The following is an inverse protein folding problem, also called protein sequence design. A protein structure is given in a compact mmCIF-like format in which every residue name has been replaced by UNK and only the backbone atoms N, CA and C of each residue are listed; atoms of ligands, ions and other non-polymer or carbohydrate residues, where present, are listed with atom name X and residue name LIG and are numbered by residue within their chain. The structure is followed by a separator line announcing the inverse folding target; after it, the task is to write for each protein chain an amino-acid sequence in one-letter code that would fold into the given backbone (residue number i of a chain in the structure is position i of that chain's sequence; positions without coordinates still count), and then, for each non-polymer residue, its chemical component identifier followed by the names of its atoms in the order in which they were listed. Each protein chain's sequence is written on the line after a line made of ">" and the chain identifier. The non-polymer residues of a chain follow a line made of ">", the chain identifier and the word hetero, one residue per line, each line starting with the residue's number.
data_IF_248574849707
#
_entry.id   IF_248574849707
#
_cell.length_a   1.000
_cell.length_b   1.000
_cell.length_c   1.000
_cell.angle_alpha   90.00
_cell.angle_beta   90.00
_cell.angle_gamma   90.00
#
_symmetry.space_group_name_H-M   'P 1'
#
loop_
_entity.id
_entity.type
_entity.pdbx_description
1 polymer ?
#
# COMPACT_ATOMS: atom_id res chain seq x y z
N UNK A 1 10.30 -7.96 58.59
CA UNK A 1 9.74 -6.52 58.80
C UNK A 1 8.07 -7.16 57.96
N UNK A 2 7.15 -8.03 58.24
CA UNK A 2 5.99 -8.07 57.65
C UNK A 2 5.20 -6.94 57.41
N UNK A 3 5.03 -6.78 56.33
CA UNK A 3 3.49 -6.07 55.58
C UNK A 3 2.50 -6.52 55.31
N UNK A 4 1.64 -5.62 56.00
CA UNK A 4 -0.62 -6.74 56.14
C UNK A 4 -0.45 -6.95 54.48
N UNK A 5 -1.46 -8.36 54.17
CA UNK A 5 -1.94 -8.02 53.10
C UNK A 5 -2.73 -7.05 52.50
N UNK A 6 -3.83 -6.64 51.90
CA UNK A 6 -4.77 -5.83 51.28
C UNK A 6 -5.68 -6.32 51.62
N UNK A 7 -6.00 -7.41 52.37
CA UNK A 7 -7.73 -8.34 52.53
C UNK A 7 -7.40 -7.94 54.53
N UNK A 8 -6.63 -7.16 54.75
CA UNK A 8 -6.94 -6.52 56.04
C UNK A 8 -7.29 -5.41 56.24
N UNK A 9 -6.95 -4.48 55.07
CA UNK A 9 -8.03 -2.95 55.25
C UNK A 9 -9.05 -2.72 55.23
N UNK A 10 -10.11 -3.92 54.48
CA UNK A 10 -10.99 -3.27 54.15
C UNK A 10 -12.40 -3.50 55.96
N UNK A 11 -11.69 -4.40 56.92
CA UNK A 11 -12.64 -4.10 57.98
C UNK A 11 -12.90 -3.09 58.69
N UNK A 12 -12.48 -1.73 58.64
CA UNK A 12 -12.27 -0.68 59.70
C UNK A 12 -13.43 0.48 59.18
N UNK A 13 -13.82 0.50 58.06
CA UNK A 13 -15.14 1.55 57.03
C UNK A 13 -16.32 1.20 57.48
N UNK A 14 -16.98 1.66 58.92
CA UNK A 14 -18.36 1.87 58.72
C UNK A 14 -19.08 2.45 57.47
N UNK A 15 -19.69 1.85 56.55
CA UNK A 15 -20.43 2.82 55.21
C UNK A 15 -21.94 2.80 56.03
N UNK A 16 -22.10 4.20 55.80
CA UNK A 16 -23.47 4.11 55.72
C UNK A 16 -24.45 3.71 54.84
N UNK A 17 -25.56 3.36 55.22
CA UNK A 17 -26.62 2.44 54.51
C UNK A 17 -26.70 3.62 53.40
N UNK A 18 -27.68 2.60 52.25
CA UNK A 18 -28.00 3.32 51.23
C UNK A 18 -29.10 4.09 51.03
N UNK A 19 -30.03 4.70 51.64
CA UNK A 19 -31.06 5.15 51.94
C UNK A 19 -32.17 4.95 51.23
N UNK A 20 -33.54 4.44 50.88
CA UNK A 20 -34.23 4.05 50.00
C UNK A 20 -35.20 4.95 49.13
N UNK A 21 -34.84 5.46 48.37
CA UNK A 21 -35.41 6.78 47.71
C UNK A 21 -35.60 6.79 45.86
N UNK A 22 -35.18 5.78 45.43
CA UNK A 22 -35.43 5.61 44.02
C UNK A 22 -35.66 4.09 43.68
N UNK A 23 -37.16 4.21 44.54
CA UNK A 23 -37.74 3.08 43.62
C UNK A 23 -39.49 3.45 43.19
N UNK A 24 -39.19 4.54 42.38
CA UNK A 24 -40.89 4.36 41.92
C UNK A 24 -40.56 5.87 40.89
N UNK A 25 -39.86 5.23 39.68
CA UNK A 25 -39.59 5.94 38.56
C UNK A 25 -39.28 5.30 37.57
N UNK A 26 -39.71 3.86 37.44
CA UNK A 26 -39.38 2.68 36.10
C UNK A 26 -40.80 1.72 36.08
N UNK A 27 -42.21 2.43 36.29
CA UNK A 27 -43.26 1.87 36.19
C UNK A 27 -44.30 2.11 34.97
N UNK A 28 -43.91 3.14 34.57
CA UNK A 28 -44.83 4.17 33.71
C UNK A 28 -44.33 4.15 32.10
N UNK A 29 -43.29 3.64 31.70
CA UNK A 29 -43.25 3.45 29.98
C UNK A 29 -43.06 2.24 29.30
N UNK A 30 -44.04 1.73 29.03
CA UNK A 30 -44.47 0.49 28.12
C UNK A 30 -46.19 0.63 27.80
N UNK A 31 -46.33 1.36 26.94
CA UNK A 31 -47.42 1.12 26.08
C UNK A 31 -47.68 2.43 25.25
N UNK A 32 -47.45 2.26 23.72
CA UNK A 32 -48.09 3.25 23.13
C UNK A 32 -48.70 2.07 21.70
N UNK A 33 -49.92 2.08 21.93
CA UNK A 33 -50.35 1.42 20.94
C UNK A 33 -50.51 2.13 19.42
N UNK A 34 -50.69 1.97 18.60
CA UNK A 34 -50.57 1.96 17.06
C UNK A 34 -51.23 3.45 16.36
N UNK A 35 -50.51 3.96 16.01
CA UNK A 35 -50.91 6.02 15.30
C UNK A 35 -51.03 5.47 14.11
N UNK A 36 -52.63 4.63 13.63
CA UNK A 36 -52.77 4.84 12.47
C UNK A 36 -52.93 6.17 11.84
N UNK A 37 -52.16 6.04 10.54
CA UNK A 37 -52.12 6.82 9.60
C UNK A 37 -53.10 7.07 8.53
N UNK A 38 -54.28 7.87 9.18
CA UNK A 38 -55.35 8.67 7.98
C UNK A 38 -55.87 9.22 9.26
N UNK A 39 -55.15 10.62 9.39
CA UNK A 39 -56.12 11.54 9.25
C UNK A 39 -54.93 13.38 8.72
N UNK A 40 -54.82 12.94 6.89
CA UNK A 40 -53.48 13.66 6.15
C UNK A 40 -54.83 14.60 5.27
N UNK A 41 -55.34 15.32 5.68
CA UNK A 41 -56.18 16.46 5.13
C UNK A 41 -56.74 17.76 5.71
N UNK A 42 -56.06 18.78 5.10
CA UNK A 42 -57.02 19.97 5.37
C UNK A 42 -56.96 20.28 6.84
N UNK A 43 -55.63 21.28 7.32
CA UNK A 43 -56.31 23.11 8.07
C UNK A 43 -54.78 23.51 7.39
N UNK A 44 -55.83 24.94 6.49
CA UNK A 44 -54.61 25.91 6.23
C UNK A 44 -53.77 26.35 7.42
N UNK A 45 -52.77 26.75 7.46
CA UNK A 45 -52.25 27.48 8.36
C UNK A 45 -52.44 28.92 8.36
N UNK A 46 -53.83 29.65 9.41
CA UNK A 46 -54.17 30.97 9.05
C UNK A 46 -53.31 31.45 9.83
N UNK A 47 -52.65 33.11 9.48
CA UNK A 47 -52.03 33.50 9.70
C UNK A 47 -52.50 33.92 10.64
N UNK A 48 -52.22 33.58 11.85
CA UNK A 48 -52.09 33.98 13.65
C UNK A 48 -51.24 34.51 13.80
N UNK A 49 -50.72 35.64 13.79
CA UNK A 49 -49.60 36.79 14.22
C UNK A 49 -50.12 36.41 16.16
N UNK A 50 -49.79 35.65 16.55
CA UNK A 50 -49.93 35.17 18.16
C UNK A 50 -48.71 35.41 18.71
N UNK A 51 -47.73 36.81 19.02
CA UNK A 51 -46.66 37.21 19.67
C UNK A 51 -46.77 37.29 20.78
N UNK A 52 -47.75 36.38 21.43
CA UNK A 52 -48.21 36.38 22.88
C UNK A 52 -48.11 34.77 23.30
N UNK A 53 -47.28 34.05 23.25
CA UNK A 53 -46.83 32.83 23.97
C UNK A 53 -45.58 32.65 24.81
N UNK A 54 -45.78 33.78 25.89
CA UNK A 54 -45.48 33.96 26.84
C UNK A 54 -46.20 32.43 27.58
N UNK A 55 -45.51 31.48 27.65
CA UNK A 55 -46.45 30.48 28.84
C UNK A 55 -46.27 31.05 30.13
N UNK A 56 -47.27 30.46 31.22
CA UNK A 56 -47.29 30.82 32.46
C UNK A 56 -45.77 30.86 32.99
N UNK A 57 -45.56 32.08 33.38
CA UNK A 57 -43.86 32.27 34.16
C UNK A 57 -43.29 30.91 34.95
N UNK A 58 -44.32 30.28 35.83
CA UNK A 58 -44.02 29.62 36.52
C UNK A 58 -43.38 27.79 36.02
N UNK A 59 -43.53 27.43 34.60
CA UNK A 59 -43.44 26.77 33.66
C UNK A 59 -41.74 26.30 34.04
N UNK A 60 -41.58 25.02 34.06
CA UNK A 60 -40.35 24.47 34.23
C UNK A 60 -39.53 24.84 33.22
N UNK A 61 -40.31 24.52 32.23
CA UNK A 61 -39.14 25.46 30.73
C UNK A 61 -38.77 26.81 30.99
N UNK A 62 -39.63 27.91 31.21
CA UNK A 62 -39.11 29.20 32.04
C UNK A 62 -38.15 29.17 32.85
N UNK A 63 -38.32 28.83 33.89
CA UNK A 63 -37.00 28.84 35.06
C UNK A 63 -35.83 27.53 34.10
N UNK A 64 -35.80 26.73 32.95
CA UNK A 64 -34.56 26.06 33.03
C UNK A 64 -34.20 26.93 31.86
N UNK A 65 -35.13 28.01 30.89
CA UNK A 65 -34.59 29.35 30.12
C UNK A 65 -34.07 30.34 30.63
N UNK A 66 -34.24 30.89 31.86
CA UNK A 66 -33.85 31.81 32.91
C UNK A 66 -32.75 31.37 33.32
N UNK A 67 -31.86 30.06 33.70
CA UNK A 67 -31.33 29.36 34.56
C UNK A 67 -30.27 29.36 33.10
N UNK A 68 -30.55 29.29 31.91
CA UNK A 68 -29.77 28.89 30.58
C UNK A 68 -28.81 30.28 30.64
N UNK A 69 -30.05 31.33 30.76
CA UNK A 69 -29.48 32.61 29.93
C UNK A 69 -28.60 32.90 31.43
N UNK A 70 -28.76 33.13 32.64
CA UNK A 70 -27.90 33.55 33.41
C UNK A 70 -26.53 32.70 33.59
N UNK A 71 -26.88 30.92 33.10
CA UNK A 71 -24.92 30.91 33.22
C UNK A 71 -24.72 31.06 31.83
N UNK A 72 -25.00 31.62 30.76
CA UNK A 72 -24.89 32.26 29.57
C UNK A 72 -24.19 33.81 30.16
N UNK A 73 -24.36 34.66 30.66
CA UNK A 73 -23.89 35.85 31.05
C UNK A 73 -22.61 35.43 31.95
N UNK A 74 -22.98 34.51 32.96
CA UNK A 74 -21.57 33.82 33.85
C UNK A 74 -20.45 33.22 33.06
N UNK A 75 -20.79 32.82 31.85
CA UNK A 75 -19.54 32.52 31.35
C UNK A 75 -19.52 33.57 30.04
N UNK A 76 -19.96 34.59 30.00
CA UNK A 76 -19.56 35.31 28.88
C UNK A 76 -18.70 36.32 29.70
N UNK A 77 -18.56 36.54 30.69
CA UNK A 77 -18.11 37.65 31.74
C UNK A 77 -16.92 36.98 32.73
N UNK A 78 -16.63 35.46 32.79
CA UNK A 78 -15.71 34.65 33.00
C UNK A 78 -14.16 35.28 32.46
N UNK A 79 -13.12 35.82 33.14
CA UNK A 79 -11.94 36.36 33.49
C UNK A 79 -11.29 35.02 32.57
N UNK A 80 -10.23 34.98 31.99
CA UNK A 80 -9.42 33.92 31.37
C UNK A 80 -8.97 32.79 32.62
N UNK A 81 -8.27 33.26 33.51
CA UNK A 81 -7.69 32.73 34.39
C UNK A 81 -9.13 32.11 35.08
N UNK A 82 -10.20 32.68 35.48
CA UNK A 82 -11.55 31.93 36.44
C UNK A 82 -11.65 30.75 34.95
N UNK A 83 -11.98 30.64 33.87
CA UNK A 83 -12.47 29.91 32.57
C UNK A 83 -10.71 28.77 32.67
N UNK A 84 -9.81 29.21 32.96
CA UNK A 84 -8.73 27.68 33.04
C UNK A 84 -8.64 27.09 33.93
N UNK A 85 -9.21 28.00 34.87
CA UNK A 85 -9.14 26.83 36.12
C UNK A 85 -10.79 26.07 36.36
N UNK A 86 -11.54 25.93 35.52
CA UNK A 86 -12.70 25.72 35.34
C UNK A 86 -12.77 24.85 34.34
N UNK A 87 -12.36 24.86 33.53
CA UNK A 87 -11.69 23.43 32.02
C UNK A 87 -10.92 22.62 32.61
N UNK A 88 -9.60 22.73 33.38
CA UNK A 88 -8.95 22.34 34.18
C UNK A 88 -9.82 21.40 35.26
N UNK A 89 -10.70 22.19 36.25
CA UNK A 89 -11.10 20.89 37.50
C UNK A 89 -11.88 19.80 36.17
N UNK A 90 -12.58 20.94 35.12
CA UNK A 90 -13.78 20.09 34.03
C UNK A 90 -12.92 18.42 34.00
N UNK A 91 -11.51 18.94 33.04
CA UNK A 91 -10.31 17.89 32.69
C UNK A 91 -10.14 16.59 33.67
N UNK A 92 -9.67 17.24 35.11
CA UNK A 92 -9.41 16.07 36.24
C UNK A 92 -11.02 15.40 36.25
N UNK A 93 -11.75 15.98 36.47
CA UNK A 93 -13.17 14.92 36.39
C UNK A 93 -13.52 14.37 35.58
N UNK A 94 -13.46 14.60 34.47
CA UNK A 94 -13.15 13.51 33.69
C UNK A 94 -12.20 12.51 33.56
N UNK A 95 -11.18 12.55 33.87
CA UNK A 95 -10.47 11.47 33.93
C UNK A 95 -10.61 11.08 35.03
N UNK A 96 -10.81 11.52 35.63
CA UNK A 96 -11.16 10.54 37.13
C UNK A 96 -12.16 9.58 36.73
N UNK A 97 -13.27 9.97 35.65
CA UNK A 97 -14.76 9.34 35.33
C UNK A 97 -14.39 8.18 34.65
N UNK A 98 -13.09 8.45 33.85
CA UNK A 98 -12.78 7.59 32.74
C UNK A 98 -11.53 6.81 32.97
N UNK A 99 -10.65 6.75 34.43
CA UNK A 99 -10.04 5.92 35.25
C UNK A 99 -10.79 5.08 35.95
N UNK A 100 -11.89 5.25 36.66
CA UNK A 100 -13.37 4.57 37.21
C UNK A 100 -13.79 3.61 36.32
N UNK A 101 -14.27 4.06 35.07
CA UNK A 101 -14.85 3.12 33.90
C UNK A 101 -14.91 1.60 33.86
N UNK A 102 -15.75 0.84 34.48
CA UNK A 102 -15.91 -0.38 33.44
C UNK A 102 -15.81 -0.37 32.53
N UNK A 103 -14.85 -2.09 32.06
CA UNK A 103 -15.15 -2.88 30.55
C UNK A 103 -16.65 -1.82 29.91
N UNK A 104 -18.03 -2.85 29.99
CA UNK A 104 -19.18 -2.04 29.61
C UNK A 104 -19.14 -0.64 29.59
N UNK A 105 -19.25 0.20 30.57
CA UNK A 105 -19.21 1.39 30.17
C UNK A 105 -18.34 2.52 29.05
N UNK A 106 -16.89 1.49 29.22
CA UNK A 106 -16.38 1.83 28.40
C UNK A 106 -16.61 1.32 26.85
N UNK A 107 -17.33 0.41 26.66
CA UNK A 107 -17.65 -0.04 25.30
C UNK A 107 -18.75 0.36 24.87
N UNK A 108 -19.80 0.53 25.43
CA UNK A 108 -20.80 1.85 25.46
C UNK A 108 -20.90 2.79 24.99
N UNK A 109 -19.72 3.54 25.48
CA UNK A 109 -19.00 5.03 25.53
C UNK A 109 -18.18 5.02 24.02
N UNK A 110 -17.61 3.71 23.76
CA UNK A 110 -16.87 3.82 22.56
C UNK A 110 -17.43 3.95 21.27
N UNK A 111 -18.75 2.82 21.33
CA UNK A 111 -19.79 2.45 20.64
C UNK A 111 -20.68 3.65 20.29
N UNK A 112 -20.83 4.30 20.89
CA UNK A 112 -21.50 6.07 20.92
C UNK A 112 -21.05 7.09 20.25
N UNK A 113 -19.36 6.94 20.38
CA UNK A 113 -18.26 7.62 20.07
C UNK A 113 -18.20 6.98 18.27
N UNK A 114 -18.38 5.91 18.29
CA UNK A 114 -17.99 5.52 16.38
C UNK A 114 -19.31 5.83 15.89
N UNK A 115 -20.55 5.71 16.47
CA UNK A 115 -21.76 6.27 15.99
C UNK A 115 -21.91 7.67 15.44
N UNK A 116 -21.55 8.56 16.46
CA UNK A 116 -21.80 9.69 16.34
C UNK A 116 -20.39 9.88 14.94
N UNK A 117 -18.72 9.19 14.92
CA UNK A 117 -18.53 9.61 14.17
C UNK A 117 -19.09 8.78 12.81
N UNK A 118 -19.73 8.10 12.33
CA UNK A 118 -20.32 7.63 11.05
C UNK A 118 -21.28 8.55 10.69
N UNK A 119 -22.17 9.25 11.55
CA UNK A 119 -23.36 10.01 11.40
C UNK A 119 -22.67 11.21 10.96
N UNK A 120 -21.49 12.02 11.82
CA UNK A 120 -21.26 13.27 11.58
C UNK A 120 -20.19 13.17 9.81
N UNK A 121 -19.51 11.69 9.44
CA UNK A 121 -19.08 11.33 7.93
C UNK A 121 -19.75 11.05 7.06
N UNK A 122 -21.22 10.62 7.69
CA UNK A 122 -22.29 10.54 6.63
C UNK A 122 -23.40 11.84 6.02
N UNK A 123 -23.00 12.73 6.76
CA UNK A 123 -23.53 13.91 6.63
C UNK A 123 -22.45 15.44 6.22
N UNK A 124 -21.11 15.10 6.22
CA UNK A 124 -20.38 15.68 5.86
C UNK A 124 -20.16 16.18 3.97
N UNK A 125 -20.26 17.76 3.94
CA UNK A 125 -20.09 17.88 2.98
C UNK A 125 -18.90 17.97 1.63
N UNK A 126 -19.25 17.96 0.39
CA UNK A 126 -17.69 17.55 -0.72
C UNK A 126 -16.77 18.27 0.02
N UNK A 127 -16.87 19.53 0.15
CA UNK A 127 -15.53 20.30 0.63
C UNK A 127 -15.23 20.03 2.04
N UNK A 128 -15.80 19.65 2.77
CA UNK A 128 -15.40 19.22 4.41
C UNK A 128 -15.04 17.83 4.50
N UNK A 129 -14.99 17.17 3.53
CA UNK A 129 -14.39 15.48 2.96
C UNK A 129 -13.09 16.12 2.50
N UNK A 130 -13.28 16.76 1.67
CA UNK A 130 -12.27 17.03 0.39
C UNK A 130 -10.97 17.61 1.96
N UNK A 131 -11.37 18.76 2.32
CA UNK A 131 -10.32 19.13 3.61
C UNK A 131 -10.08 18.33 4.85
N UNK A 132 -10.95 17.24 4.60
CA UNK A 132 -10.20 16.20 5.43
C UNK A 132 -9.46 15.08 4.92
N UNK A 133 -9.80 14.67 3.86
CA UNK A 133 -9.01 13.99 3.30
C UNK A 133 -7.48 14.78 2.55
N UNK A 134 -7.42 15.98 2.43
CA UNK A 134 -5.80 16.85 3.01
C UNK A 134 -5.32 16.66 3.74
N UNK A 135 -6.15 17.45 4.80
CA UNK A 135 -5.79 17.00 6.02
C UNK A 135 -4.46 15.61 6.31
N UNK A 136 -5.47 14.76 6.36
CA UNK A 136 -5.08 13.38 6.32
C UNK A 136 -3.83 13.20 5.52
N UNK A 137 -3.65 13.04 4.40
CA UNK A 137 -2.48 12.85 3.34
C UNK A 137 -1.36 14.39 4.17
N UNK A 138 -2.01 15.23 4.75
CA UNK A 138 -0.47 15.92 4.85
C UNK A 138 0.55 15.07 6.44
N UNK A 139 -0.43 15.00 7.21
CA UNK A 139 -0.47 14.19 8.76
C UNK A 139 0.38 13.04 7.86
N UNK A 140 -0.12 12.14 6.93
CA UNK A 140 0.79 11.08 6.31
C UNK A 140 2.45 11.46 5.99
N UNK A 141 1.84 12.13 4.45
CA UNK A 141 3.67 12.72 4.63
C UNK A 141 4.72 13.52 5.70
N UNK A 142 3.72 14.42 6.44
CA UNK A 142 5.01 14.54 7.64
C UNK A 142 5.41 13.28 8.13
N UNK A 143 4.80 11.75 8.64
CA UNK A 143 4.81 10.70 9.04
C UNK A 143 6.34 10.36 8.27
N UNK A 144 5.74 10.30 6.86
CA UNK A 144 6.73 9.43 6.04
C UNK A 144 7.58 9.89 5.80
N UNK A 145 8.00 11.55 5.74
CA UNK A 145 9.21 12.31 5.65
C UNK A 145 10.19 11.99 7.12
N UNK A 146 9.28 12.10 8.02
CA UNK A 146 10.02 11.86 9.15
C UNK A 146 10.58 10.29 9.86
N UNK A 147 10.03 9.51 9.27
CA UNK A 147 10.21 8.16 9.07
C UNK A 147 11.85 7.60 9.40
N UNK A 148 12.08 6.72 10.47
CA UNK A 148 13.62 6.33 10.47
C UNK A 148 14.01 5.06 9.22
N UNK A 149 15.03 4.42 8.84
CA UNK A 149 14.99 3.53 7.64
C UNK A 149 14.85 2.11 8.39
N UNK A 150 14.94 1.99 10.10
CA UNK A 150 14.38 0.47 10.70
C UNK A 150 12.72 0.37 10.40
N UNK A 151 11.98 2.30 11.03
CA UNK A 151 10.28 2.08 10.90
C UNK A 151 9.81 1.78 9.41
N UNK A 152 10.59 2.09 8.36
CA UNK A 152 10.55 2.44 7.01
C UNK A 152 10.24 0.84 6.11
N UNK A 153 11.59 -0.07 6.95
CA UNK A 153 11.33 -1.59 6.73
C UNK A 153 10.82 -2.55 7.22
N UNK A 154 9.85 -2.06 8.79
CA UNK A 154 8.86 -2.57 9.42
C UNK A 154 7.59 -2.45 8.51
N UNK A 155 7.24 -0.48 7.87
CA UNK A 155 6.17 -0.91 7.42
C UNK A 155 6.00 -1.56 6.09
N UNK A 156 7.43 -1.26 5.04
CA UNK A 156 7.60 -1.92 4.02
C UNK A 156 6.82 -3.61 4.39
N UNK A 157 7.82 -4.34 5.33
CA UNK A 157 7.29 -5.61 5.52
C UNK A 157 6.21 -6.08 5.64
N UNK A 158 5.27 -5.11 6.77
CA UNK A 158 4.00 -5.27 6.50
C UNK A 158 3.33 -4.88 5.27
N UNK A 159 3.63 -4.08 4.70
CA UNK A 159 3.28 -4.28 3.10
C UNK A 159 2.85 -5.43 1.79
N UNK A 160 4.16 -5.85 2.82
CA UNK A 160 4.57 -6.75 1.68
C UNK A 160 3.54 -8.31 2.23
N UNK A 161 4.17 -8.52 3.33
CA UNK A 161 3.01 -9.60 4.19
C UNK A 161 1.35 -9.07 3.83
N UNK A 162 1.02 -8.47 3.95
CA UNK A 162 -0.56 -7.92 3.15
C UNK A 162 -1.02 -7.99 2.02
N UNK A 163 -0.16 -7.85 1.08
CA UNK A 163 0.00 -8.02 -0.21
C UNK A 163 -0.29 -9.45 -0.90
N UNK A 164 1.15 -10.20 -0.09
CA UNK A 164 0.88 -11.86 -0.36
C UNK A 164 -0.31 -12.39 0.42
N UNK A 165 -0.75 -11.99 1.47
CA UNK A 165 -2.19 -12.31 1.73
C UNK A 165 -3.44 -12.16 0.90
N UNK A 166 -3.49 -10.77 -0.12
CA UNK A 166 -3.80 -10.10 -0.88
C UNK A 166 -4.34 -10.87 -2.26
N UNK A 167 -3.05 -11.76 -2.23
CA UNK A 167 -2.82 -12.38 -3.41
C UNK A 167 -3.06 -13.89 -3.29
N UNK A 168 -2.90 -14.38 -1.82
CA UNK A 168 -3.19 -15.37 -1.88
C UNK A 168 -4.55 -16.32 -1.61
N UNK A 169 -5.55 -15.10 -0.83
CA UNK A 169 -6.83 -15.13 -1.38
C UNK A 169 -7.75 -14.77 -2.59
N UNK A 170 -7.10 -14.12 -3.35
CA UNK A 170 -7.56 -13.65 -4.74
C UNK A 170 -8.30 -14.29 -5.17
N UNK A 171 -9.83 -14.46 -5.96
CA UNK A 171 -10.70 -15.18 -6.74
C UNK A 171 -10.04 -15.78 -7.94
N UNK A 172 -10.10 -16.63 -8.99
CA UNK A 172 -9.48 -16.69 -10.24
C UNK A 172 -9.85 -15.90 -10.99
N UNK A 173 -11.41 -15.05 -10.67
CA UNK A 173 -11.45 -13.83 -11.89
C UNK A 173 -10.97 -12.81 -11.51
N UNK A 174 -10.61 -12.57 -10.22
CA UNK A 174 -9.69 -11.49 -9.55
C UNK A 174 -8.52 -11.61 -9.76
N UNK A 175 -7.59 -12.22 -10.32
CA UNK A 175 -6.32 -12.48 -10.97
C UNK A 175 -6.61 -12.60 -12.12
N UNK A 176 -7.29 -13.29 -12.71
CA UNK A 176 -7.61 -13.18 -14.72
C UNK A 176 -7.47 -11.39 -14.78
N UNK A 177 -8.25 -11.10 -14.07
CA UNK A 177 -8.77 -9.31 -14.34
C UNK A 177 -7.24 -8.67 -13.58
N UNK A 178 -6.60 -8.87 -12.83
CA UNK A 178 -5.26 -8.49 -12.27
C UNK A 178 -4.52 -8.85 -13.37
N UNK A 179 -4.33 -9.54 -13.65
CA UNK A 179 -3.18 -9.89 -15.27
C UNK A 179 -3.52 -9.58 -16.08
N UNK A 180 -4.96 -9.30 -16.73
CA UNK A 180 -4.90 -9.13 -18.03
C UNK A 180 -4.83 -7.39 -17.53
N UNK A 181 -5.05 -6.46 -16.72
CA UNK A 181 -4.70 -4.92 -16.23
C UNK A 181 -2.78 -4.78 -16.44
N UNK A 182 -2.58 -6.10 -15.92
CA UNK A 182 -0.93 -5.77 -15.71
C UNK A 182 -0.13 -6.08 -17.73
N UNK A 183 -1.16 -6.91 -18.46
CA UNK A 183 -0.32 -7.18 -19.74
C UNK A 183 -0.72 -6.02 -20.77
N UNK A 184 -1.98 -5.41 -20.58
CA UNK A 184 -2.57 -4.17 -20.92
C UNK A 184 -1.55 -3.03 -20.76
N UNK A 185 -1.48 -2.73 -19.32
CA UNK A 185 -0.01 -1.52 -18.85
C UNK A 185 1.08 -1.95 -19.85
N UNK A 186 1.92 -3.41 -19.59
CA UNK A 186 2.66 -3.52 -20.58
C UNK A 186 2.79 -3.55 -21.85
N UNK A 187 1.61 -3.74 -22.65
CA UNK A 187 1.35 -3.19 -24.01
C UNK A 187 1.19 -2.13 -24.43
N UNK A 188 0.85 -1.20 -23.50
CA UNK A 188 1.08 0.42 -23.55
C UNK A 188 2.25 0.84 -23.35
N UNK A 189 3.26 0.20 -22.58
CA UNK A 189 5.00 0.78 -22.61
C UNK A 189 5.50 0.62 -23.22
N UNK A 190 5.27 -0.56 -24.44
CA UNK A 190 6.03 -1.28 -24.86
C UNK A 190 5.88 -0.55 -26.50
N UNK A 191 4.18 0.03 -26.66
CA UNK A 191 4.06 0.71 -27.95
C UNK A 191 4.59 2.37 -28.13
N UNK A 192 4.47 2.97 -26.57
CA UNK A 192 5.08 4.21 -26.17
C UNK A 192 6.66 4.21 -26.28
N UNK A 193 7.41 3.08 -26.25
CA UNK A 193 9.06 3.06 -26.24
C UNK A 193 9.81 3.48 -27.59
N UNK A 194 10.48 4.72 -26.94
CA UNK A 194 11.71 4.79 -27.67
C UNK A 194 12.64 3.81 -28.26
N UNK A 195 13.22 4.28 -29.57
CA UNK A 195 14.35 3.21 -29.92
C UNK A 195 15.30 2.87 -29.15
N UNK A 196 15.72 3.72 -28.25
CA UNK A 196 17.12 4.10 -27.58
C UNK A 196 16.62 3.06 -26.24
N UNK A 197 15.35 2.82 -25.89
CA UNK A 197 14.83 2.09 -24.57
C UNK A 197 14.60 0.94 -24.68
N UNK A 198 14.55 0.60 -26.21
CA UNK A 198 14.02 -0.55 -26.74
C UNK A 198 15.45 -1.36 -26.59
N UNK A 199 16.48 -0.88 -27.33
CA UNK A 199 17.36 -1.13 -27.88
C UNK A 199 18.13 -1.40 -26.38
N UNK A 200 18.36 -0.91 -25.03
CA UNK A 200 18.74 -0.93 -24.22
C UNK A 200 17.81 -2.34 -23.09
N UNK A 201 16.94 -2.59 -22.99
CA UNK A 201 15.78 -3.42 -23.08
C UNK A 201 15.90 -4.85 -23.32
N UNK A 202 16.28 -4.90 -24.90
CA UNK A 202 16.46 -5.97 -25.48
C UNK A 202 18.11 -6.35 -25.00
N UNK A 203 18.87 -5.63 -25.25
CA UNK A 203 20.46 -6.25 -24.52
C UNK A 203 20.54 -6.65 -23.00
N UNK A 204 19.79 -5.83 -22.32
CA UNK A 204 19.22 -6.51 -20.63
C UNK A 204 18.61 -7.97 -20.95
N UNK A 205 18.07 -8.29 -21.77
CA UNK A 205 17.31 -9.44 -21.75
C UNK A 205 18.37 -10.72 -22.45
N UNK A 206 18.73 -9.85 -23.44
CA UNK A 206 20.10 -10.50 -23.93
C UNK A 206 21.05 -11.47 -22.73
N UNK A 207 21.39 -9.90 -22.26
CA UNK A 207 22.87 -10.56 -20.74
C UNK A 207 22.06 -11.61 -19.86
N UNK A 208 20.85 -10.92 -19.68
CA UNK A 208 20.05 -12.33 -18.64
C UNK A 208 19.51 -13.09 -19.27
N UNK A 209 19.84 -13.71 -20.53
CA UNK A 209 19.49 -14.94 -20.91
C UNK A 209 21.16 -15.46 -20.92
N UNK A 210 22.17 -15.00 -21.55
CA UNK A 210 23.44 -15.58 -21.42
C UNK A 210 23.90 -15.92 -19.90
N UNK A 211 23.35 -15.29 -19.10
CA UNK A 211 23.73 -15.60 -17.15
C UNK A 211 23.08 -16.43 -16.66
N UNK A 212 21.37 -16.71 -17.75
CA UNK A 212 21.10 -18.23 -16.76
C UNK A 212 21.61 -19.55 -17.92
N UNK A 213 21.88 -19.30 -19.00
CA UNK A 213 22.11 -20.37 -19.69
C UNK A 213 23.96 -20.67 -19.12
N UNK A 214 24.37 -19.99 -18.77
CA UNK A 214 25.84 -20.56 -18.17
C UNK A 214 25.69 -20.78 -16.41
N UNK A 215 24.61 -20.29 -15.95
CA UNK A 215 24.27 -21.31 -14.58
C UNK A 215 23.39 -22.21 -14.74
N UNK A 216 23.12 -22.71 -16.22
CA UNK A 216 22.23 -23.72 -16.25
C UNK A 216 22.85 -25.56 -15.72
N UNK A 217 22.02 -26.10 -14.93
CA UNK A 217 22.38 -27.38 -14.56
C UNK A 217 22.51 -28.38 -15.85
N UNK A 218 23.38 -29.24 -16.04
CA UNK A 218 23.45 -30.08 -17.20
C UNK A 218 22.48 -31.01 -17.25
N UNK A 219 21.32 -31.13 -16.62
CA UNK A 219 20.18 -32.20 -16.60
C UNK A 219 19.16 -30.42 -17.06
N UNK A 220 19.19 -29.23 -16.50
CA UNK A 220 18.07 -28.61 -17.63
C UNK A 220 18.70 -28.11 -18.74
N UNK A 221 19.88 -28.04 -19.03
CA UNK A 221 20.64 -27.90 -19.86
C UNK A 221 20.16 -29.34 -21.77
N UNK A 222 20.06 -30.62 -20.83
CA UNK A 222 19.80 -31.67 -21.60
C UNK A 222 18.31 -31.23 -22.08
N UNK A 223 17.12 -31.71 -20.70
CA UNK A 223 15.99 -30.85 -21.07
C UNK A 223 15.18 -29.38 -22.13
N UNK A 224 16.54 -28.67 -22.16
CA UNK A 224 16.36 -27.93 -22.97
C UNK A 224 16.59 -27.80 -23.86
N UNK A 225 17.18 -28.84 -24.66
CA UNK A 225 18.00 -28.86 -25.99
C UNK A 225 16.91 -30.54 -26.19
N UNK A 226 16.83 -31.30 -25.67
CA UNK A 226 15.48 -32.03 -26.16
C UNK A 226 14.44 -31.57 -26.27
N UNK A 227 14.01 -30.56 -25.49
CA UNK A 227 12.27 -29.53 -25.88
C UNK A 227 13.06 -28.78 -27.30
N UNK A 228 14.17 -28.18 -27.66
CA UNK A 228 14.36 -27.81 -28.71
C UNK A 228 13.96 -28.64 -30.05
N UNK A 229 14.77 -30.23 -29.97
CA UNK A 229 14.50 -31.20 -31.01
C UNK A 229 13.50 -31.28 -30.60
N UNK A 230 12.26 -31.58 -30.10
CA UNK A 230 11.36 -32.16 -30.44
C UNK A 230 10.34 -31.06 -30.53
N UNK A 231 10.39 -29.74 -30.91
CA UNK A 231 9.59 -28.43 -31.29
C UNK A 231 9.52 -28.36 -32.73
N UNK A 232 11.65 -28.84 -33.20
CA UNK A 232 11.85 -29.17 -34.57
C UNK A 232 11.20 -29.71 -35.48
N UNK A 233 11.25 -31.19 -34.96
CA UNK A 233 10.96 -32.24 -35.48
C UNK A 233 9.49 -32.06 -35.35
N UNK A 234 8.27 -31.42 -34.72
CA UNK A 234 7.09 -31.29 -34.82
C UNK A 234 6.76 -30.05 -35.95
N UNK A 235 7.87 -29.22 -36.23
CA UNK A 235 7.94 -28.05 -36.83
C UNK A 235 8.07 -29.04 -38.26
N UNK A 236 8.53 -29.49 -38.56
CA UNK A 236 9.25 -30.41 -39.70
C UNK A 236 7.92 -31.32 -40.24
N UNK A 237 7.36 -32.70 -39.32
CA UNK A 237 6.57 -33.27 -39.23
C UNK A 237 5.23 -32.26 -39.67
N UNK A 238 4.85 -31.14 -39.47
CA UNK A 238 3.77 -30.00 -39.74
C UNK A 238 4.07 -29.32 -41.18
N UNK A 239 5.49 -29.23 -41.48
CA UNK A 239 5.76 -28.60 -42.93
C UNK A 239 4.90 -28.91 -43.87
N UNK A 240 4.38 -28.30 -44.66
CA UNK A 240 3.64 -28.13 -45.78
C UNK A 240 4.62 -28.69 -47.09
N UNK A 241 4.18 -29.40 -48.18
CA UNK A 241 4.97 -29.40 -49.37
C UNK A 241 5.97 -28.30 -49.91
N UNK A 242 5.31 -27.20 -50.31
CA UNK A 242 5.69 -25.99 -50.81
C UNK A 242 6.73 -25.24 -49.50
N UNK A 243 6.45 -25.56 -48.29
CA UNK A 243 7.38 -25.11 -47.23
C UNK A 243 8.57 -25.79 -47.25
N UNK A 244 8.69 -27.35 -47.39
CA UNK A 244 9.79 -28.29 -47.79
C UNK A 244 10.61 -28.04 -48.81
N UNK A 245 9.53 -28.07 -50.07
CA UNK A 245 10.03 -27.65 -51.29
C UNK A 245 11.07 -25.95 -51.10
N UNK A 246 10.99 -25.40 -50.44
CA UNK A 246 11.24 -23.87 -50.14
C UNK A 246 12.51 -23.91 -49.15
N UNK A 247 12.30 -25.04 -47.83
CA UNK A 247 13.14 -25.30 -47.73
C UNK A 247 14.64 -26.40 -48.18
N UNK A 248 14.30 -27.07 -49.16
CA UNK A 248 15.86 -27.52 -49.56
C UNK A 248 16.13 -27.08 -50.62
N UNK A 249 15.87 -25.43 -51.15
CA UNK A 249 15.85 -24.84 -51.97
C UNK A 249 16.92 -23.48 -51.46
N UNK A 250 16.50 -23.61 -50.01
CA UNK A 250 17.47 -22.61 -49.10
C UNK A 250 18.34 -23.39 -48.80
N UNK A 251 18.39 -24.57 -48.65
CA UNK A 251 19.55 -25.34 -48.46
C UNK A 251 20.45 -25.70 -49.65
N UNK A 252 20.01 -26.23 -50.61
CA UNK A 252 20.71 -25.83 -51.93
C UNK A 252 21.37 -24.67 -52.40
N UNK A 253 20.53 -23.32 -52.14
CA UNK A 253 21.21 -22.12 -52.32
C UNK A 253 22.59 -21.94 -51.44
N UNK A 254 22.32 -21.84 -50.08
CA UNK A 254 23.35 -21.76 -49.05
C UNK A 254 24.86 -23.09 -49.62
N UNK A 255 24.59 -24.00 -49.92
CA UNK A 255 25.73 -25.08 -50.82
C UNK A 255 26.45 -24.30 -51.66
N UNK A 256 25.86 -23.50 -52.67
CA UNK A 256 26.15 -22.91 -53.68
C UNK A 256 27.14 -21.93 -53.08
N UNK A 257 26.46 -21.20 -52.16
CA UNK A 257 27.09 -19.69 -51.99
C UNK A 257 28.72 -19.63 -51.32
N UNK A 258 28.15 -21.11 -50.40
CA UNK A 258 29.53 -21.94 -49.58
C UNK A 258 30.57 -22.59 -50.50
N UNK A 259 30.18 -23.43 -51.63
CA UNK A 259 31.41 -23.67 -52.52
C UNK A 259 32.23 -22.99 -53.00
N UNK A 260 31.33 -21.55 -53.49
CA UNK A 260 31.86 -20.34 -54.58
C UNK A 260 32.19 -19.34 -53.82
N UNK A 261 32.64 -19.31 -52.69
CA UNK A 261 33.75 -18.26 -51.88
C UNK A 261 34.89 -19.44 -51.48
N UNK A 262 34.54 -20.70 -51.53
CA UNK A 262 35.95 -21.84 -51.35
C UNK A 262 36.61 -21.72 -52.61
N UNK A 263 35.85 -21.83 -53.78
CA UNK A 263 36.65 -22.11 -55.02
C UNK A 263 37.46 -20.75 -55.17
N UNK A 264 37.24 -19.06 -54.97
CA UNK A 264 38.14 -17.96 -55.30
C UNK A 264 39.15 -17.92 -54.57
N UNK A 265 39.23 -18.55 -53.07
CA UNK A 265 40.23 -18.27 -51.91
C UNK A 265 41.33 -19.48 -52.08
N UNK A 266 41.53 -20.17 -53.69
CA UNK A 266 42.93 -20.55 -53.93
C UNK A 266 43.74 -19.77 -54.71
N UNK A 267 44.13 -19.06 -54.97
CA UNK A 267 45.47 -18.37 -55.45
C UNK A 267 46.57 -19.90 -55.65
N UNK A 268 46.30 -20.54 -56.67
CA UNK A 268 47.36 -21.49 -57.27
C UNK A 268 48.35 -20.68 -57.93
N UNK A 269 49.49 -20.59 -56.49
CA UNK A 269 51.02 -19.95 -57.21
C UNK A 269 51.72 -20.28 -55.79
N UNK A 270 51.60 -21.78 -56.49
CA UNK A 270 53.10 -23.22 -56.10
C UNK A 270 54.56 -22.48 -57.26
N UNK A 271 54.58 -21.68 -56.21
CA UNK A 271 55.76 -20.86 -56.78
C UNK A 271 56.89 -21.47 -56.02
N UNK A 272 57.68 -22.78 -55.97
CA UNK A 272 58.49 -23.53 -54.89
C UNK A 272 59.47 -22.30 -55.33
N UNK A 273 59.98 -21.66 -53.76
CA UNK A 273 61.03 -20.60 -53.70
C UNK A 273 61.74 -21.69 -52.89
N UNK A 274 62.99 -22.25 -53.07
CA UNK A 274 64.38 -23.07 -52.94
C UNK A 274 64.03 -22.13 -51.48
N UNK A 275 63.75 -22.38 -50.18
CA UNK A 275 64.09 -22.36 -49.16
C UNK A 275 65.76 -21.89 -48.70
N UNK A 276 66.90 -21.25 -48.75
CA UNK A 276 67.61 -20.27 -47.78
C UNK A 276 67.69 -20.64 -46.55
N UNK A 277 69.18 -22.01 -46.44
CA UNK A 277 68.82 -21.73 -44.63
C UNK A 277 68.79 -20.67 -44.13
N UNK A 278 67.69 -20.86 -42.86
CA UNK A 278 67.95 -19.46 -41.86
C UNK A 278 69.06 -19.42 -41.16
N UNK A 279 68.76 -18.28 -40.79
CA UNK A 279 70.45 -17.85 -39.68
C UNK A 279 69.89 -18.53 -38.61
N UNK A 280 70.76 -18.73 -37.39
CA UNK A 280 70.33 -19.10 -36.08
C UNK A 280 69.88 -17.97 -35.32
N UNK A 281 68.39 -18.32 -35.36
CA UNK A 281 67.29 -17.31 -34.45
C UNK A 281 68.07 -17.05 -33.29
N UNK A 282 68.55 -15.73 -33.27
CA UNK A 282 68.79 -14.67 -31.85
C UNK A 282 67.94 -14.86 -30.94
N UNK A 283 67.93 -15.89 -29.76
CA UNK A 283 67.07 -16.11 -28.52
C UNK A 283 66.17 -14.93 -28.13
N UNK A 284 64.94 -14.71 -28.39
CA UNK A 284 64.15 -13.64 -27.66
C UNK A 284 64.43 -13.45 -26.32
N UNK A 285 64.94 -12.50 -25.91
CA UNK A 285 64.82 -12.19 -24.10
C UNK A 285 63.16 -12.42 -23.78
N UNK A 286 63.24 -13.09 -22.57
CA UNK A 286 61.80 -13.62 -22.13
C UNK A 286 61.27 -12.16 -21.48
N UNK A 287 59.99 -12.63 -21.86
CA UNK A 287 58.82 -11.06 -21.68
C UNK A 287 58.94 -10.91 -20.23
N UNK A 288 58.95 -9.19 -20.70
CA UNK A 288 58.99 -8.56 -19.37
C UNK A 288 58.37 -9.02 -18.38
N UNK A 289 58.09 -8.78 -16.60
CA UNK A 289 57.39 -9.39 -15.87
C UNK A 289 56.14 -8.26 -15.80
N UNK A 290 54.38 -8.52 -15.47
CA UNK A 290 53.84 -7.66 -15.59
C UNK A 290 53.82 -6.45 -15.05
N UNK A 291 53.73 -5.22 -15.13
CA UNK A 291 53.40 -4.17 -14.81
C UNK A 291 53.27 -5.03 -12.97
N UNK A 292 53.83 -4.57 -11.65
CA UNK A 292 53.70 -4.82 -10.50
C UNK A 292 52.14 -3.69 -10.30
N UNK A 293 51.16 -4.09 -9.76
CA UNK A 293 49.45 -3.18 -9.38
C UNK A 293 50.59 -2.45 -8.23
N UNK A 294 50.50 -0.73 -8.89
CA UNK A 294 50.42 0.39 -8.58
C UNK A 294 49.52 0.42 -6.98
N UNK A 295 49.57 0.41 -5.92
CA UNK A 295 49.12 0.13 -5.08
C UNK A 295 48.09 1.69 -5.02
N UNK A 296 46.88 1.85 -5.57
CA UNK A 296 46.27 3.13 -5.32
C UNK A 296 45.67 3.11 -3.85
N UNK A 297 45.83 4.15 -2.93
CA UNK A 297 45.42 3.88 -1.60
C UNK A 297 43.70 3.64 -1.41
N UNK A 298 43.32 2.92 -1.00
CA UNK A 298 41.84 3.07 -0.71
C UNK A 298 40.93 4.03 -0.75
N UNK A 299 40.25 4.53 -1.24
CA UNK A 299 39.15 5.60 -1.00
C UNK A 299 38.27 5.36 0.12
N UNK A 300 38.59 6.45 1.08
CA UNK A 300 38.19 6.26 3.04
C UNK A 300 36.70 6.07 2.48
N UNK A 301 35.58 6.00 1.66
CA UNK A 301 34.29 5.08 1.36
C UNK A 301 34.22 3.68 1.36
N UNK A 302 35.59 3.02 1.24
CA UNK A 302 35.04 1.88 0.65
C UNK A 302 35.68 0.90 1.73
N UNK A 303 36.28 1.25 2.69
CA UNK A 303 36.95 0.71 3.71
C UNK A 303 35.20 0.73 5.26
N UNK A 304 34.76 1.34 4.90
CA UNK A 304 33.03 1.78 6.04
C UNK A 304 32.27 0.61 5.56
N UNK A 305 32.24 0.38 4.09
CA UNK A 305 31.39 -1.00 3.62
C UNK A 305 31.73 -2.39 3.66
N UNK A 306 32.85 -2.46 4.13
CA UNK A 306 33.34 -3.68 4.42
C UNK A 306 33.84 -4.01 5.77
N UNK A 307 34.04 -2.95 6.56
CA UNK A 307 33.96 -3.14 8.02
C UNK A 307 32.62 -3.58 8.90
N UNK A 308 31.29 -3.13 7.81
CA UNK A 308 30.03 -4.03 8.73
C UNK A 308 29.80 -5.03 7.91
N UNK A 309 30.34 -5.65 7.02
CA UNK A 309 30.08 -7.39 6.64
C UNK A 309 30.59 -8.54 7.51
N UNK A 310 32.29 -7.90 8.24
CA UNK A 310 32.50 -8.89 9.34
C UNK A 310 32.17 -8.90 10.64
N UNK A 311 31.25 -7.84 10.91
CA UNK A 311 31.17 -7.83 12.54
C UNK A 311 29.77 -8.65 12.89
N UNK A 312 29.30 -9.21 11.93
CA UNK A 312 27.90 -10.07 12.34
C UNK A 312 28.05 -11.28 12.03
N UNK A 313 28.80 -12.22 12.62
CA UNK A 313 29.59 -13.20 12.50
C UNK A 313 29.30 -13.83 13.99
N UNK A 314 28.32 -13.83 14.95
CA UNK A 314 28.40 -14.54 16.12
C UNK A 314 27.23 -15.76 15.82
N UNK A 315 27.67 -16.45 16.20
CA UNK A 315 27.49 -18.07 16.23
C UNK A 315 26.14 -18.27 16.83
N UNK A 316 25.45 -19.41 16.77
CA UNK A 316 24.64 -20.26 17.19
C UNK A 316 23.20 -19.71 16.43
N UNK A 317 22.36 -20.48 16.17
CA UNK A 317 21.45 -21.47 16.20
C UNK A 317 21.32 -22.48 15.57
N UNK A 318 21.36 -24.19 15.24
CA UNK A 318 20.39 -24.73 14.34
C UNK A 318 19.66 -25.15 15.84
N UNK A 319 18.19 -24.47 15.31
CA UNK A 319 16.67 -25.06 15.30
C UNK A 319 16.16 -25.79 14.29
N UNK A 320 16.71 -26.84 13.53
CA UNK A 320 15.81 -27.73 12.63
C UNK A 320 14.24 -27.17 13.50
N UNK A 321 13.40 -26.93 12.77
CA UNK A 321 11.87 -26.82 12.92
C UNK A 321 11.65 -28.54 12.33
N UNK A 322 11.14 -29.22 12.60
CA UNK A 322 9.81 -30.88 12.24
C UNK A 322 8.74 -30.25 12.30
N UNK A 323 8.29 -30.40 11.17
CA UNK A 323 6.95 -30.47 10.56
C UNK A 323 5.84 -31.34 11.50
N UNK A 324 5.50 -31.21 12.42
CA UNK A 324 4.85 -32.05 12.87
C UNK A 324 3.34 -31.17 12.09
N UNK A 325 3.05 -32.98 11.08
CA UNK A 325 1.99 -32.65 10.71
C UNK A 325 0.67 -32.67 11.30
N UNK A 326 -0.45 -31.05 11.50
CA UNK A 326 -1.94 -31.80 11.82
C UNK A 326 -2.85 -32.39 11.11
N UNK A 327 -2.99 -33.27 10.74
CA UNK A 327 -4.06 -33.99 9.95
C UNK A 327 -5.34 -32.85 10.31
N UNK A 328 -5.53 -32.39 9.28
CA UNK A 328 -7.12 -31.54 9.49
C UNK A 328 -8.38 -32.72 9.52
N UNK A 329 -9.10 -32.55 10.22
CA UNK A 329 -10.56 -33.42 10.49
C UNK A 329 -11.36 -33.16 9.41
N UNK A 330 -11.87 -34.19 8.92
CA UNK A 330 -13.04 -34.34 7.96
C UNK A 330 -14.29 -33.67 8.60
N UNK A 331 -14.63 -32.62 7.70
CA UNK A 331 -16.34 -32.71 7.58
C UNK A 331 -17.33 -33.51 7.80
N UNK A 332 -18.35 -33.57 8.67
CA UNK A 332 -19.49 -34.28 8.92
C UNK A 332 -20.45 -34.21 7.61
N UNK A 333 -20.67 -35.65 7.64
CA UNK A 333 -21.22 -36.22 6.18
C UNK A 333 -22.99 -35.58 5.78
N UNK A 334 -22.63 -34.62 4.74
CA UNK A 334 -24.26 -34.79 4.04
C UNK A 334 -24.54 -35.47 3.47
N UNK A 335 -26.08 -36.13 4.03
CA UNK A 335 -27.23 -37.05 3.97
C UNK A 335 -27.24 -37.29 2.35
N UNK A 336 -27.14 -38.47 2.00
CA UNK A 336 -27.51 -39.16 0.49
C UNK A 336 -29.28 -38.44 0.12
N UNK A 337 -29.04 -38.22 -0.69
CA UNK A 337 -30.33 -38.13 -1.59
C UNK A 337 -30.49 -39.13 -2.23
N UNK A 338 -32.05 -39.56 -2.71
CA UNK A 338 -31.84 -41.10 -3.67
C UNK A 338 -31.72 -40.53 -4.98
N UNK A 339 -31.01 -41.50 -5.94
CA UNK A 339 -31.15 -41.38 -6.96
C UNK A 339 -32.37 -41.61 -7.69
N UNK A 340 -32.96 -40.88 -8.85
CA UNK A 340 -33.99 -40.95 -9.56
C UNK A 340 -33.30 -41.67 -10.88
N UNK A 341 -34.51 -42.56 -11.42
CA UNK A 341 -33.86 -43.08 -12.87
C UNK A 341 -34.26 -42.09 -14.25
N UNK A 342 -33.15 -41.99 -14.97
CA UNK A 342 -34.10 -41.46 -16.18
C UNK A 342 -34.11 -42.15 -17.54
N UNK A 343 -34.87 -43.70 -17.38
CA UNK A 343 -34.89 -43.70 -18.33
C UNK A 343 -36.59 -43.62 -18.80
N UNK A 344 -37.24 -42.73 -19.28
CA UNK A 344 -37.92 -42.21 -20.40
C UNK A 344 -38.06 -41.52 -21.97
N UNK A 345 -38.30 -42.47 -23.31
CA UNK A 345 -37.94 -42.09 -24.40
C UNK A 345 -39.73 -41.52 -24.56
N UNK A 346 -39.93 -40.43 -24.50
CA UNK A 346 -40.65 -40.33 -26.31
C UNK A 346 -41.08 -38.49 -26.33
N UNK A 347 -40.73 -38.40 -27.58
CA UNK A 347 -41.53 -37.78 -28.94
C UNK A 347 -42.00 -36.42 -27.79
N UNK A 348 -41.75 -35.18 -29.18
CA UNK A 348 -42.54 -34.36 -30.12
C UNK A 348 -43.58 -33.42 -29.48
N UNK A 349 -43.50 -32.48 -29.22
CA UNK A 349 -44.41 -31.32 -29.82
C UNK A 349 -43.92 -29.97 -30.18
N UNK A 350 -44.43 -29.49 -31.32
CA UNK A 350 -43.87 -28.14 -31.89
C UNK A 350 -44.29 -27.07 -31.30
N UNK A 351 -43.15 -25.78 -31.19
CA UNK A 351 -43.64 -24.70 -30.70
C UNK A 351 -42.70 -23.60 -32.13
N UNK A 352 -43.44 -22.84 -32.40
CA UNK A 352 -42.56 -22.11 -33.31
C UNK A 352 -41.21 -21.13 -33.48
N UNK A 353 -40.30 -20.80 -34.37
CA UNK A 353 -39.08 -20.26 -34.29
C UNK A 353 -39.65 -19.03 -34.56
N UNK A 354 -39.30 -18.35 -33.35
CA UNK A 354 -38.90 -16.87 -32.85
C UNK A 354 -38.12 -16.24 -33.98
N UNK A 355 -38.24 -15.51 -34.98
CA UNK A 355 -37.19 -15.08 -35.53
C UNK A 355 -36.78 -14.10 -34.81
N UNK A 356 -35.00 -14.13 -34.64
CA UNK A 356 -34.51 -12.84 -33.89
C UNK A 356 -33.97 -11.73 -34.74
N UNK A 357 -35.01 -10.75 -34.52
CA UNK A 357 -34.97 -9.62 -35.52
C UNK A 357 -33.15 -9.53 -35.78
N UNK A 358 -32.49 -8.77 -36.85
CA UNK A 358 -31.67 -8.78 -36.71
C UNK A 358 -31.23 -7.20 -36.47
N UNK A 359 -30.39 -6.86 -35.03
CA UNK A 359 -30.24 -5.53 -34.22
C UNK A 359 -29.39 -4.95 -35.59
N UNK A 360 -30.18 -3.53 -35.44
CA UNK A 360 -29.55 -2.67 -36.18
C UNK A 360 -27.98 -2.05 -35.78
N UNK A 361 -27.59 -1.84 -37.24
CA UNK A 361 -26.30 -0.87 -36.28
C UNK A 361 -26.42 0.07 -35.71
N UNK A 362 -25.86 0.59 -34.73
CA UNK A 362 -25.60 1.75 -34.05
C UNK A 362 -25.32 2.92 -34.55
N UNK A 363 -26.82 4.04 -34.99
CA UNK A 363 -26.29 5.50 -35.20
C UNK A 363 -25.22 6.04 -35.44
N UNK A 364 -24.61 6.63 -36.24
CA UNK A 364 -23.23 7.71 -36.50
C UNK A 364 -23.98 8.37 -35.20
N UNK A 365 -23.23 8.81 -34.20
CA UNK A 365 -22.72 10.22 -33.90
C UNK A 365 -22.97 11.44 -34.35
N UNK A 366 -23.58 12.14 -33.82
CA UNK A 366 -23.32 13.62 -34.33
C UNK A 366 -22.18 14.39 -34.51
N UNK A 367 -21.29 14.87 -35.57
CA UNK A 367 -20.43 15.82 -35.48
C UNK A 367 -20.32 17.12 -34.27
N UNK A 368 -19.37 17.52 -34.06
CA UNK A 368 -18.94 18.32 -32.98
C UNK A 368 -19.46 19.83 -33.54
N UNK A 369 -19.89 20.75 -32.84
CA UNK A 369 -20.53 22.13 -33.32
C UNK A 369 -18.97 22.61 -33.84
N UNK A 370 -18.82 23.67 -34.72
CA UNK A 370 -17.95 24.30 -35.22
C UNK A 370 -17.98 25.96 -34.14
N UNK A 371 -16.22 25.03 -34.13
CA UNK A 371 -15.68 26.50 -33.02
C UNK A 371 -16.01 28.19 -33.83
N UNK A 372 -16.41 28.64 -32.77
CA UNK A 372 -16.22 30.02 -32.86
C UNK A 372 -14.79 30.45 -32.87
N UNK A 373 -14.50 31.34 -33.96
CA UNK A 373 -13.33 32.27 -33.83
C UNK A 373 -12.67 33.30 -32.88
N UNK A 374 -12.53 32.40 -31.41
CA UNK A 374 -12.03 33.63 -30.56
C UNK A 374 -10.74 34.14 -31.03
N UNK A 375 -10.96 35.50 -31.16
CA UNK A 375 -9.88 36.44 -31.44
C UNK A 375 -9.03 36.50 -30.24
N UNK A 376 -7.47 36.24 -31.22
CA UNK A 376 -5.79 36.41 -30.44
C UNK A 376 -5.97 37.84 -29.80
N UNK A 377 -6.50 38.15 -28.81
CA UNK A 377 -5.59 39.56 -28.18
C UNK A 377 -4.26 38.99 -28.13
N UNK A 378 -3.24 39.71 -28.41
CA UNK A 378 -1.95 39.45 -28.88
C UNK A 378 -1.50 40.03 -27.13
N UNK A 379 -0.80 39.44 -26.55
CA UNK A 379 -0.62 40.73 -25.05
C UNK A 379 1.03 41.67 -25.48
N UNK A 380 0.45 42.83 -25.22
CA UNK A 380 1.20 43.72 -25.18
C UNK A 380 2.20 43.67 -23.96
N UNK A 381 3.51 43.54 -23.91
CA UNK A 381 4.26 43.37 -22.92
C UNK A 381 4.59 44.65 -22.74
N UNK A 382 3.72 44.70 -21.26
CA UNK A 382 4.06 45.62 -20.11
C UNK A 382 5.46 44.59 -19.27
N UNK A 383 6.87 45.83 -19.62
CA UNK A 383 8.29 45.63 -18.94
C UNK A 383 7.36 46.72 -17.30
N UNK A 384 7.11 45.68 -16.61
CA UNK A 384 7.00 46.59 -15.35
C UNK A 384 8.58 46.15 -14.81
N UNK A 385 9.08 46.89 -14.30
CA UNK A 385 10.50 47.43 -13.55
C UNK A 385 10.01 46.82 -12.01
N UNK A 386 10.30 45.31 -12.17
CA UNK A 386 10.67 44.93 -10.42
C UNK A 386 11.75 45.94 -9.37
N UNK A 387 11.16 46.69 -8.43
CA UNK A 387 12.04 47.05 -8.08
C UNK A 387 13.33 46.08 -7.37
N UNK A 388 14.81 45.99 -7.15
CA UNK A 388 15.55 45.20 -6.63
C UNK A 388 14.91 44.40 -5.37
N UNK A 389 15.58 43.29 -4.94
CA UNK A 389 15.18 42.57 -3.80
C UNK A 389 15.77 43.45 -2.36
N UNK A 390 15.32 44.09 -1.89
CA UNK A 390 15.54 44.55 -0.13
C UNK A 390 16.07 43.17 0.35
N UNK A 391 17.63 43.55 0.72
CA UNK A 391 18.38 42.60 1.49
C UNK A 391 17.45 42.81 2.89
N UNK A 392 17.03 41.36 3.20
CA UNK A 392 17.03 41.07 4.41
C UNK A 392 18.50 40.94 5.24
N UNK A 393 18.12 42.28 6.51
CA UNK A 393 19.45 41.70 7.75
C UNK A 393 19.75 40.37 8.45
N UNK A 394 21.16 40.01 8.40
CA UNK A 394 21.60 39.09 8.97
C UNK A 394 20.84 38.56 10.06
N UNK A 395 20.46 36.71 10.12
CA UNK A 395 19.36 36.45 11.60
C UNK A 395 21.15 37.12 12.66
N UNK A 396 19.76 37.64 14.00
CA UNK A 396 20.88 37.65 15.06
C UNK A 396 21.54 36.57 15.51
N UNK A 397 22.93 36.80 16.04
CA UNK A 397 24.08 35.45 16.30
C UNK A 397 22.83 34.56 17.69
N UNK A 398 22.70 32.93 17.35
CA UNK A 398 22.58 32.66 18.21
C UNK A 398 22.67 32.07 19.18
N UNK A 399 22.39 32.94 20.49
CA UNK A 399 23.26 32.52 22.13
C UNK A 399 23.44 31.11 22.24
N UNK A 400 25.05 30.95 22.39
CA UNK A 400 25.76 29.36 23.03
C UNK A 400 24.77 28.80 24.45
N UNK A 401 24.09 27.93 24.13
CA UNK A 401 23.54 27.36 25.54
C UNK A 401 25.14 27.58 26.32
N UNK A 402 24.71 27.82 27.94
CA UNK A 402 25.97 27.48 28.71
C UNK A 402 26.58 26.19 28.53
N UNK A 403 27.35 25.98 29.01
CA UNK A 403 28.43 24.82 29.07
C UNK A 403 27.69 24.24 30.33
N UNK A 404 27.59 22.91 29.81
CA UNK A 404 26.72 21.50 30.89
C UNK A 404 28.16 21.90 31.88
N UNK A 405 27.78 22.02 33.45
CA UNK A 405 29.23 21.63 34.66
C UNK A 405 28.89 19.80 34.20
N UNK A 406 29.81 19.31 34.48
CA UNK A 406 30.22 17.80 34.42
C UNK A 406 30.37 17.86 35.76
N UNK A 407 28.83 17.26 36.28
CA UNK A 407 28.80 16.22 37.76
C UNK A 407 29.69 15.41 37.70
N UNK A 408 30.54 15.55 39.01
CA UNK A 408 31.31 14.56 39.30
C UNK A 408 30.60 13.44 39.44
N UNK A 409 31.25 12.36 39.23
CA UNK A 409 30.86 11.14 39.75
C UNK A 409 30.96 11.04 41.05
N UNK A 410 29.60 10.35 42.04
CA UNK A 410 29.49 10.17 43.56
C UNK A 410 30.47 8.97 43.84
N UNK A 411 31.35 9.26 44.70
CA UNK A 411 32.42 7.86 45.48
C UNK A 411 31.23 6.94 46.06
N UNK A 412 31.45 5.90 45.40
CA UNK A 412 30.30 5.23 46.46
C UNK A 412 31.16 4.18 47.69
N UNK A 413 31.07 4.74 49.12
CA UNK A 413 31.55 4.42 50.24
C UNK A 413 31.29 2.63 50.02
N UNK A 414 32.76 1.99 50.76
CA UNK A 414 32.82 0.62 51.04
C UNK A 414 31.28 0.47 51.99
N UNK A 415 31.33 -1.11 51.60
CA UNK A 415 30.21 -1.76 52.89
C UNK A 415 30.99 -2.34 53.94
N UNK A 416 30.38 -1.87 54.63
CA UNK A 416 30.93 -2.29 56.53
C UNK A 416 30.94 -3.90 56.46
N UNK A 417 31.11 -4.52 56.21
CA UNK A 417 30.91 -5.98 56.64
C UNK A 417 30.57 -6.41 58.32
N UNK A 418 29.78 -6.62 58.81
CA UNK A 418 29.49 -6.86 60.05
C UNK A 418 29.95 -8.31 60.54
N UNK A 419 30.49 -9.00 61.72
CA UNK A 419 31.23 -10.25 62.35
C UNK A 419 30.09 -11.01 62.58
#
# INVERSE_FOLDING_TARGET
>A
MFTPSAKDLWKTYNFPQPTPLLTRIKQDCYEYPECSQQDFFAHQPGENNNLNAAGPPDSVAARREANRLQQRRRLANESPEKRAARLEAQRIQQHLRLASESPEQRASRLQALRERQRYRLAHETPNQRASRLTALRERQRIRLASETPDQRAKRLEALRIRQRQRIANESAEQRAMRLADLRHRQRIRLANESPEKRASRLEALRLRQQQRLASESPEQRAARLMAARIRQQQRLANESKEERAARFAGIKRRRRMSCSTQSSACPSLSVYVPRKPLPPLLRSPPPAPPPTPFHTPPSPNHAAKQAFRRTVNVEGSDYWWESHFLVPQQPPAQQQQPAFPWDYVCDSVFAPYVRRHPIAPPLPTPPPPPHSPFQQQHPQQQQQQHPPPQQQPPPPPQQQPPPQQQQQPLETQPKMENP
#
